data_IF_745891815590
#
_entry.id   IF_745891815590
#
_cell.length_a   1.000
_cell.length_b   1.000
_cell.length_c   1.000
_cell.angle_alpha   90.00
_cell.angle_beta   90.00
_cell.angle_gamma   90.00
#
_symmetry.space_group_name_H-M   'P 1'
#
loop_
_entity.id
_entity.type
_entity.pdbx_description
1 polymer ?
#
# COMPACT_ATOMS: atom_id res chain seq x y z
N UNK A 1 5.47 -5.90 -3.19
CA UNK A 1 4.71 -6.22 -4.61
C UNK A 1 5.03 -7.67 -4.93
N UNK A 2 5.95 -7.72 -5.41
CA UNK A 2 6.50 -9.38 -6.54
C UNK A 2 6.16 -10.10 -5.32
N UNK A 3 6.26 -10.45 -4.13
CA UNK A 3 6.29 -11.41 -3.09
C UNK A 3 4.53 -11.29 -2.47
N UNK A 4 3.93 -10.24 -2.59
CA UNK A 4 2.52 -9.74 -2.64
C UNK A 4 1.66 -10.88 -3.69
N UNK A 5 2.07 -10.45 -4.63
CA UNK A 5 1.32 -11.09 -6.47
C UNK A 5 1.83 -12.54 -6.07
N UNK A 6 2.67 -13.30 -5.35
CA UNK A 6 2.90 -14.82 -5.95
C UNK A 6 2.35 -15.60 -4.86
N UNK A 7 2.68 -15.67 -3.59
CA UNK A 7 2.12 -16.06 -2.13
C UNK A 7 1.95 -15.70 -1.20
N UNK A 8 2.57 -14.27 -1.29
CA UNK A 8 2.05 -13.35 -0.18
C UNK A 8 0.09 -12.57 -0.27
N UNK A 9 -0.06 -11.72 -0.24
CA UNK A 9 -1.13 -10.78 0.27
C UNK A 9 -2.25 -11.17 -0.80
N UNK A 10 -1.73 -11.18 -2.21
CA UNK A 10 -2.92 -11.55 -3.21
C UNK A 10 -2.87 -12.99 -3.64
N UNK A 11 -1.70 -13.95 -2.92
CA UNK A 11 -1.79 -15.22 -3.50
C UNK A 11 -1.88 -15.44 -4.85
N UNK A 12 -1.55 -14.83 -5.88
CA UNK A 12 -2.18 -15.56 -7.04
C UNK A 12 -1.61 -16.72 -7.75
N UNK A 13 -0.37 -17.09 -7.30
CA UNK A 13 -0.33 -18.58 -7.77
C UNK A 13 -1.07 -20.02 -7.39
N UNK A 14 -1.63 -19.69 -6.50
CA UNK A 14 -2.94 -20.26 -5.85
C UNK A 14 -4.49 -20.55 -5.70
N UNK A 15 -4.48 -18.90 -7.19
CA UNK A 15 -6.20 -18.74 -7.25
C UNK A 15 -6.52 -19.43 -8.78
N UNK A 16 -6.15 -20.41 -9.07
CA UNK A 16 -6.34 -21.24 -10.42
C UNK A 16 -7.00 -20.15 -10.96
N UNK A 17 -6.95 -18.72 -11.70
CA UNK A 17 -7.57 -18.47 -12.55
C UNK A 17 -6.98 -18.31 -13.75
N UNK A 18 -8.29 -18.48 -14.66
CA UNK A 18 -7.89 -18.39 -16.14
C UNK A 18 -7.38 -17.13 -16.73
N UNK A 19 -6.43 -17.39 -17.37
CA UNK A 19 -5.84 -16.34 -18.09
C UNK A 19 -6.13 -14.97 -18.54
N UNK A 20 -7.74 -14.73 -19.26
CA UNK A 20 -8.18 -13.84 -18.67
C UNK A 20 -8.54 -13.27 -18.21
N UNK A 21 -8.55 -13.54 -16.98
CA UNK A 21 -9.21 -13.48 -15.52
C UNK A 21 -8.14 -12.66 -14.67
N UNK A 22 -6.96 -13.37 -14.86
CA UNK A 22 -5.19 -13.36 -14.30
C UNK A 22 -5.01 -11.81 -14.78
N UNK A 23 -5.23 -11.76 -16.13
CA UNK A 23 -4.68 -10.41 -16.61
C UNK A 23 -5.78 -9.70 -16.02
N UNK A 24 -6.87 -9.39 -15.88
CA UNK A 24 -7.67 -8.80 -15.51
C UNK A 24 -7.33 -8.31 -14.22
N UNK A 25 -6.91 -9.66 -13.08
CA UNK A 25 -6.37 -8.85 -11.74
C UNK A 25 -5.62 -8.43 -11.31
N UNK A 26 -4.33 -8.43 -12.23
CA UNK A 26 -2.71 -8.02 -12.99
C UNK A 26 -3.62 -6.61 -12.82
N UNK A 27 -3.55 -6.34 -13.36
CA UNK A 27 -4.24 -4.75 -14.16
C UNK A 27 -4.80 -4.08 -13.67
N UNK A 28 -5.76 -4.50 -12.51
CA UNK A 28 -6.44 -4.21 -11.23
C UNK A 28 -5.55 -3.50 -10.21
N UNK A 29 -4.32 -4.82 -9.69
CA UNK A 29 -3.75 -4.82 -8.64
C UNK A 29 -2.89 -3.38 -8.89
N UNK A 30 -3.00 -3.43 -10.36
CA UNK A 30 -1.06 -2.50 -10.63
C UNK A 30 -1.99 -0.73 -10.60
N UNK A 31 -3.16 -0.67 -11.14
CA UNK A 31 -3.94 0.52 -11.12
C UNK A 31 -3.84 0.88 -9.37
N UNK A 32 -4.48 0.02 -8.89
CA UNK A 32 -4.60 -0.04 -7.09
C UNK A 32 -3.41 0.86 -6.52
N UNK A 33 -2.54 0.17 -6.94
CA UNK A 33 -1.00 -0.31 -6.60
C UNK A 33 -0.39 1.44 -7.18
N UNK A 34 -0.66 2.00 -8.34
CA UNK A 34 -0.40 3.28 -8.79
C UNK A 34 -0.98 4.49 -8.36
N UNK A 35 -2.29 4.42 -7.59
CA UNK A 35 -3.09 5.46 -6.83
C UNK A 35 -1.95 5.35 -5.20
N UNK A 36 -1.72 3.98 -4.81
CA UNK A 36 -1.50 4.19 -3.29
C UNK A 36 0.06 4.45 -3.57
N UNK A 37 0.79 4.64 -4.57
CA UNK A 37 2.02 4.93 -4.79
C UNK A 37 2.19 6.60 -4.84
N UNK A 38 1.37 6.98 -5.16
CA UNK A 38 0.77 8.13 -5.85
C UNK A 38 0.80 9.25 -4.36
N UNK A 39 -0.46 8.79 -3.78
CA UNK A 39 -0.97 9.25 -2.15
C UNK A 39 0.40 9.43 -1.54
N UNK A 40 1.05 7.74 -1.37
CA UNK A 40 1.99 8.35 -0.18
C UNK A 40 3.07 9.27 -1.02
N UNK A 41 3.35 8.92 -1.97
CA UNK A 41 4.74 10.23 -2.63
C UNK A 41 4.12 11.61 -2.19
N UNK A 42 2.79 11.87 -2.42
CA UNK A 42 1.99 13.38 -1.95
C UNK A 42 2.18 13.36 -0.12
N UNK A 43 1.72 12.58 -0.20
CA UNK A 43 1.93 12.61 1.72
C UNK A 43 3.62 12.91 2.29
N UNK A 44 3.99 12.04 1.57
CA UNK A 44 5.47 12.42 1.19
C UNK A 44 6.29 14.07 1.30
N UNK A 45 5.75 14.10 0.32
CA UNK A 45 5.84 15.58 -0.26
C UNK A 45 5.37 16.96 0.86
N UNK A 46 4.50 16.57 1.49
CA UNK A 46 3.76 17.12 2.62
C UNK A 46 4.36 17.10 3.87
N UNK A 47 5.66 16.47 4.00
CA UNK A 47 5.65 15.87 5.10
C UNK A 47 5.18 15.23 6.61
N UNK A 48 3.72 14.76 6.10
CA UNK A 48 2.66 13.65 6.54
C UNK A 48 3.35 12.26 6.81
N UNK A 49 4.19 11.79 6.00
CA UNK A 49 5.10 10.60 6.27
C UNK A 49 5.65 10.26 8.08
N UNK A 50 5.93 11.66 8.79
CA UNK A 50 5.90 11.37 10.01
C UNK A 50 4.84 11.28 11.08
N UNK A 51 3.82 11.34 10.39
CA UNK A 51 2.80 10.98 11.29
C UNK A 51 2.28 9.58 10.94
N UNK A 52 2.03 9.43 10.36
CA UNK A 52 1.35 7.89 9.20
C UNK A 52 2.39 6.59 9.29
N UNK A 53 3.83 6.85 9.20
CA UNK A 53 4.64 5.83 9.68
C UNK A 53 5.33 5.77 10.53
N UNK A 54 6.06 4.71 11.34
CA UNK A 54 7.37 4.89 12.05
C UNK A 54 8.29 5.95 11.49
N UNK A 55 9.33 6.89 12.27
CA UNK A 55 10.28 7.58 12.07
C UNK A 55 11.61 6.81 11.66
N UNK A 56 12.40 6.99 10.72
CA UNK A 56 13.14 6.59 10.48
C UNK A 56 14.26 6.93 11.39
N UNK A 57 14.84 5.24 12.02
CA UNK A 57 16.00 5.50 13.16
C UNK A 57 16.87 6.14 12.67
N UNK A 58 17.96 6.96 13.20
CA UNK A 58 19.25 7.84 12.65
C UNK A 58 20.33 6.68 12.01
N UNK A 59 20.47 5.11 12.24
CA UNK A 59 21.54 4.06 11.86
C UNK A 59 21.11 3.38 10.86
N UNK A 60 19.28 3.88 10.74
CA UNK A 60 19.21 3.28 8.93
C UNK A 60 19.82 3.79 7.97
N UNK A 61 20.52 2.77 7.07
CA UNK A 61 20.40 3.43 5.83
C UNK A 61 19.06 4.01 4.93
N UNK A 62 18.79 1.96 4.71
CA UNK A 62 17.49 2.50 4.06
C UNK A 62 15.88 2.78 4.64
N UNK A 63 14.82 2.87 4.08
CA UNK A 63 13.82 3.07 4.39
C UNK A 63 12.82 2.20 4.67
N UNK A 64 12.44 2.32 6.44
CA UNK A 64 11.06 1.22 6.28
C UNK A 64 10.08 1.25 6.19
N UNK A 65 9.23 2.19 5.23
CA UNK A 65 7.84 1.67 4.70
C UNK A 65 8.42 2.90 3.04
N UNK A 66 7.58 1.92 2.14
CA UNK A 66 7.91 2.48 1.13
C UNK A 66 6.55 3.50 0.74
N UNK A 67 6.48 4.01 -0.40
CA UNK A 67 5.62 5.35 -0.83
C UNK A 67 4.25 4.17 -1.06
N UNK A 68 4.00 2.94 -1.13
CA UNK A 68 3.16 2.33 -1.48
C UNK A 68 2.28 1.84 0.26
N UNK A 69 3.37 1.61 0.75
CA UNK A 69 2.77 1.02 2.37
C UNK A 69 2.51 2.76 3.06
N UNK A 70 2.67 3.81 2.79
CA UNK A 70 2.36 4.63 3.67
C UNK A 70 1.05 5.01 2.85
N UNK A 71 1.13 5.43 1.56
CA UNK A 71 -0.35 5.58 0.38
C UNK A 71 -1.74 4.60 1.27
N UNK A 72 -1.29 3.45 1.59
CA UNK A 72 -2.50 2.34 1.59
C UNK A 72 -2.70 2.65 3.16
N UNK A 73 -1.70 2.29 4.06
CA UNK A 73 -2.04 2.26 5.46
C UNK A 73 -2.57 4.04 5.79
N UNK A 74 -1.88 5.02 5.25
CA UNK A 74 -2.71 6.11 5.39
C UNK A 74 -4.23 6.25 5.14
N UNK A 75 -4.58 5.87 4.38
CA UNK A 75 -5.97 5.64 3.87
C UNK A 75 -7.00 4.72 4.55
N UNK A 76 -6.32 3.72 5.65
CA UNK A 76 -7.25 2.49 6.17
C UNK A 76 -6.80 3.83 7.44
N UNK A 77 -6.09 3.99 7.99
CA UNK A 77 -6.52 4.97 9.03
C UNK A 77 -7.20 5.89 9.04
N UNK A 78 -7.19 7.01 8.37
CA UNK A 78 -7.75 7.87 7.78
C UNK A 78 -9.59 7.06 8.20
N UNK A 79 -9.56 6.45 7.73
CA UNK A 79 -11.17 5.02 7.34
C UNK A 79 -11.35 5.17 8.91
N UNK A 80 -10.60 4.31 9.54
CA UNK A 80 -10.72 4.10 10.96
C UNK A 80 -10.98 5.11 11.79
N UNK A 81 -10.16 6.19 11.59
CA UNK A 81 -10.62 7.75 12.59
C UNK A 81 -12.08 8.06 12.24
N UNK A 82 -12.22 8.33 11.14
CA UNK A 82 -13.83 8.74 10.47
C UNK A 82 -14.72 8.08 11.55
N UNK A 83 -14.39 6.21 11.46
CA UNK A 83 -15.07 5.23 11.88
C UNK A 83 -15.67 5.18 12.84
N UNK A 84 -14.81 5.51 14.11
CA UNK A 84 -14.14 6.32 15.59
C UNK A 84 -14.74 7.79 15.98
N UNK A 85 -14.64 8.29 15.32
CA UNK A 85 -15.59 9.63 15.30
C UNK A 85 -17.35 9.71 15.40
N UNK A 86 -17.90 8.67 14.66
CA UNK A 86 -19.12 8.47 14.97
C UNK A 86 -19.72 7.70 15.71
N UNK A 87 -18.82 7.37 16.57
CA UNK A 87 -19.16 6.25 17.85
C UNK A 87 -19.37 6.83 19.04
#
# INVERSE_FOLDING_TARGET
>A
MFKDCKTGGYNLESTYADGQRLIALILLIAIAYTCAVLVGRNSRSSGLQKYVGRLKELQQLHRRHSAFWIGLYGQLWVGAMEFWADL
#
